data_IF_189113963186
#
_entry.id   IF_189113963186
#
_cell.length_a   1.000
_cell.length_b   1.000
_cell.length_c   1.000
_cell.angle_alpha   90.00
_cell.angle_beta   90.00
_cell.angle_gamma   90.00
#
_symmetry.space_group_name_H-M   'P 1'
#
loop_
_entity.id
_entity.type
_entity.pdbx_description
1 polymer ?
#
# COMPACT_ATOMS: atom_id res chain seq x y z
N UNK A 1 -62.58 -31.74 -32.75
CA UNK A 1 -61.97 -31.00 -33.03
C UNK A 1 -61.22 -29.40 -31.78
N UNK A 2 -61.72 -29.52 -30.65
CA UNK A 2 -61.41 -28.72 -29.35
C UNK A 2 -60.54 -29.17 -29.12
N UNK A 3 -60.24 -30.77 -28.42
CA UNK A 3 -59.59 -31.53 -27.85
C UNK A 3 -57.93 -31.11 -28.76
N UNK A 4 -57.81 -31.23 -29.72
CA UNK A 4 -56.75 -31.45 -30.39
C UNK A 4 -56.22 -29.71 -30.78
N UNK A 5 -56.75 -28.87 -30.86
CA UNK A 5 -56.26 -27.48 -30.57
C UNK A 5 -55.59 -27.21 -29.33
N UNK A 6 -55.92 -27.76 -28.18
CA UNK A 6 -55.47 -27.50 -27.25
C UNK A 6 -53.73 -28.55 -26.94
N UNK A 7 -54.03 -29.39 -27.19
CA UNK A 7 -52.92 -30.42 -26.73
C UNK A 7 -51.67 -29.81 -28.27
N UNK A 8 -51.69 -28.95 -29.28
CA UNK A 8 -51.19 -28.12 -30.03
C UNK A 8 -50.76 -26.98 -29.21
N UNK A 9 -51.15 -26.37 -28.75
CA UNK A 9 -51.08 -25.09 -28.24
C UNK A 9 -50.07 -25.24 -26.86
N UNK A 10 -50.05 -26.62 -26.01
CA UNK A 10 -49.18 -27.11 -24.88
C UNK A 10 -47.92 -27.45 -25.19
N UNK A 11 -47.88 -28.45 -26.37
CA UNK A 11 -46.44 -28.87 -27.21
C UNK A 11 -45.38 -27.67 -27.31
N UNK A 12 -46.60 -26.43 -27.98
CA UNK A 12 -45.87 -24.97 -28.44
C UNK A 12 -45.34 -24.50 -27.30
N UNK A 13 -45.93 -24.78 -25.90
CA UNK A 13 -45.42 -23.90 -25.00
C UNK A 13 -44.42 -24.59 -24.28
N UNK A 14 -44.41 -25.85 -24.22
CA UNK A 14 -43.35 -26.35 -23.66
C UNK A 14 -42.40 -26.58 -24.66
N UNK A 15 -41.91 -26.37 -25.99
CA UNK A 15 -40.97 -25.76 -27.03
C UNK A 15 -40.17 -24.45 -26.61
N UNK A 16 -41.60 -23.95 -26.64
CA UNK A 16 -41.08 -22.29 -26.30
C UNK A 16 -40.23 -22.34 -25.03
N UNK A 17 -41.04 -22.84 -23.96
CA UNK A 17 -40.32 -22.70 -22.98
C UNK A 17 -38.81 -23.17 -22.36
N UNK A 18 -38.81 -24.45 -23.26
CA UNK A 18 -37.47 -25.08 -23.25
C UNK A 18 -36.15 -24.29 -23.85
N UNK A 19 -36.96 -23.75 -25.23
CA UNK A 19 -35.83 -22.73 -26.19
C UNK A 19 -35.82 -21.84 -25.12
N UNK A 20 -36.52 -21.18 -23.94
CA UNK A 20 -36.14 -19.93 -23.37
C UNK A 20 -35.36 -19.97 -22.33
N UNK A 21 -35.11 -21.21 -21.75
CA UNK A 21 -34.18 -22.12 -20.68
C UNK A 21 -32.91 -22.39 -21.16
N UNK A 22 -33.13 -22.86 -22.30
CA UNK A 22 -31.86 -23.29 -22.98
C UNK A 22 -30.86 -22.11 -23.81
N UNK A 23 -31.44 -20.72 -24.14
CA UNK A 23 -31.24 -19.86 -24.35
C UNK A 23 -30.48 -18.89 -23.05
N UNK A 24 -31.82 -18.55 -22.58
CA UNK A 24 -32.03 -17.77 -21.07
C UNK A 24 -30.95 -17.88 -20.03
N UNK A 25 -31.09 -19.15 -19.59
CA UNK A 25 -29.45 -19.93 -18.74
C UNK A 25 -28.68 -19.55 -18.72
N UNK A 26 -28.08 -20.00 -20.28
CA UNK A 26 -26.31 -19.92 -20.44
C UNK A 26 -26.72 -18.04 -20.74
N UNK A 27 -27.29 -17.25 -21.06
CA UNK A 27 -27.14 -15.88 -21.21
C UNK A 27 -27.35 -15.29 -19.35
N UNK A 28 -28.33 -15.46 -18.61
CA UNK A 28 -28.14 -15.33 -17.31
C UNK A 28 -27.01 -16.03 -16.42
N UNK A 29 -26.37 -17.00 -16.67
CA UNK A 29 -25.09 -17.56 -16.13
C UNK A 29 -24.00 -16.69 -16.49
N UNK A 30 -24.24 -15.99 -17.96
CA UNK A 30 -23.00 -14.79 -18.30
C UNK A 30 -23.23 -13.93 -17.35
N UNK A 31 -23.67 -13.40 -17.34
CA UNK A 31 -24.56 -11.93 -16.81
C UNK A 31 -23.71 -12.20 -15.09
N UNK A 32 -24.16 -13.54 -14.90
CA UNK A 32 -23.62 -13.55 -13.10
C UNK A 32 -22.32 -13.77 -12.87
N UNK A 33 -21.80 -13.98 -14.37
CA UNK A 33 -20.33 -14.12 -14.11
C UNK A 33 -19.56 -12.99 -14.06
N UNK A 34 -20.05 -12.09 -14.75
CA UNK A 34 -19.42 -10.79 -14.85
C UNK A 34 -19.89 -9.47 -14.21
N UNK A 35 -21.48 -9.27 -13.61
CA UNK A 35 -21.75 -8.74 -12.80
C UNK A 35 -20.77 -8.21 -11.20
N UNK A 36 -20.43 -7.52 -11.34
CA UNK A 36 -19.65 -7.32 -9.99
C UNK A 36 -20.12 -7.28 -8.75
N UNK A 37 -19.77 -7.95 -7.71
CA UNK A 37 -19.89 -8.43 -6.30
C UNK A 37 -19.36 -7.18 -5.29
N UNK A 38 -19.70 -7.68 -4.37
CA UNK A 38 -19.28 -6.77 -2.89
C UNK A 38 -17.66 -7.23 -2.11
N UNK A 39 -17.19 -7.91 -3.48
CA UNK A 39 -15.55 -8.47 -2.90
C UNK A 39 -15.14 -8.29 -3.50
N UNK A 40 -13.16 -7.84 -2.76
CA UNK A 40 -12.40 -7.48 -3.93
C UNK A 40 -11.77 -8.46 -4.04
N UNK A 41 -10.69 -8.85 -5.01
CA UNK A 41 -9.45 -10.18 -5.46
C UNK A 41 -8.22 -9.25 -5.54
N UNK A 42 -7.41 -9.65 -4.78
CA UNK A 42 -6.15 -8.94 -4.66
C UNK A 42 -5.12 -10.89 -5.51
N UNK A 43 -4.41 -9.78 -6.34
CA UNK A 43 -3.51 -10.83 -7.58
C UNK A 43 -2.30 -10.14 -7.43
N UNK A 44 -1.37 -11.35 -8.15
CA UNK A 44 -0.26 -10.51 -8.71
C UNK A 44 -0.47 -9.08 -9.59
N UNK A 45 0.75 -7.99 -9.47
CA UNK A 45 0.83 -6.94 -9.73
C UNK A 45 1.55 -6.89 -11.35
N UNK A 46 2.80 -5.56 -10.84
CA UNK A 46 3.46 -5.28 -12.20
C UNK A 46 4.99 -5.43 -11.14
N UNK A 47 5.80 -5.44 -12.05
CA UNK A 47 7.43 -5.01 -11.47
C UNK A 47 7.66 -3.84 -12.20
N UNK A 48 8.46 -3.30 -11.25
CA UNK A 48 8.49 -1.46 -11.98
C UNK A 48 9.94 -1.23 -11.64
N UNK A 49 10.44 -0.74 -12.94
CA UNK A 49 12.10 -0.62 -12.37
C UNK A 49 12.26 0.66 -11.72
N UNK A 50 12.72 0.80 -11.03
CA UNK A 50 12.63 2.40 -9.73
C UNK A 50 13.28 3.37 -10.40
N UNK A 51 14.22 3.17 -10.89
CA UNK A 51 15.46 4.06 -12.17
C UNK A 51 14.48 4.59 -13.00
N UNK A 52 13.53 4.32 -13.68
CA UNK A 52 12.66 5.25 -14.16
C UNK A 52 11.63 5.84 -13.63
N UNK A 53 11.81 5.77 -12.57
CA UNK A 53 10.66 7.02 -11.37
C UNK A 53 11.18 8.14 -10.96
N UNK A 54 12.59 7.84 -10.60
CA UNK A 54 13.38 8.70 -9.78
C UNK A 54 14.61 9.96 -10.97
N UNK A 55 14.31 10.95 -10.24
CA UNK A 55 15.41 11.79 -11.24
C UNK A 55 16.04 12.68 -10.13
N UNK A 56 17.76 12.66 -9.93
CA UNK A 56 18.66 13.45 -9.13
C UNK A 56 19.00 14.48 -9.95
N UNK A 57 18.29 15.81 -9.84
CA UNK A 57 18.98 17.32 -10.45
C UNK A 57 18.11 16.92 -11.64
N UNK A 58 17.04 16.26 -11.97
CA UNK A 58 16.49 15.95 -13.36
C UNK A 58 17.10 14.96 -14.36
N UNK A 59 18.22 13.99 -13.70
CA UNK A 59 18.87 12.59 -14.51
C UNK A 59 17.96 11.78 -14.09
N UNK A 60 18.33 10.33 -14.74
CA UNK A 60 17.39 9.63 -14.70
C UNK A 60 19.14 8.61 -14.23
N UNK A 61 19.08 7.51 -13.59
CA UNK A 61 20.27 6.33 -13.81
C UNK A 61 20.06 5.67 -14.77
N UNK A 62 21.12 5.02 -15.83
CA UNK A 62 21.33 4.90 -16.40
C UNK A 62 22.34 3.60 -16.49
N UNK A 63 22.78 3.21 -15.29
CA UNK A 63 23.87 2.08 -14.96
C UNK A 63 23.27 1.00 -14.93
N UNK A 64 23.92 -0.22 -14.87
CA UNK A 64 23.64 -1.45 -15.51
C UNK A 64 22.78 -2.16 -14.52
N UNK A 65 21.77 -2.96 -14.78
CA UNK A 65 20.73 -3.81 -13.60
C UNK A 65 20.27 -2.84 -13.37
N UNK A 66 19.23 -3.42 -12.66
CA UNK A 66 18.06 -2.28 -11.71
C UNK A 66 17.56 -2.58 -10.34
N UNK A 67 17.22 -1.62 -9.78
CA UNK A 67 16.25 -1.94 -8.50
C UNK A 67 14.63 -2.07 -9.46
N UNK A 68 14.09 -3.20 -8.78
CA UNK A 68 12.71 -2.59 -9.13
C UNK A 68 11.80 -2.91 -7.71
N UNK A 69 10.54 -2.22 -7.94
CA UNK A 69 9.50 -2.43 -6.94
C UNK A 69 8.04 -3.27 -7.29
N UNK A 70 7.55 -3.92 -6.24
CA UNK A 70 6.71 -5.10 -6.90
C UNK A 70 5.57 -4.74 -6.52
N UNK A 71 4.32 -4.43 -7.34
CA UNK A 71 2.88 -4.42 -7.16
C UNK A 71 2.11 -5.15 -6.64
N UNK A 72 1.08 -5.21 -6.40
CA UNK A 72 -0.41 -6.24 -6.00
C UNK A 72 -1.51 -5.28 -6.59
N UNK A 73 -1.91 -6.02 -7.35
CA UNK A 73 -3.49 -5.44 -8.08
C UNK A 73 -4.54 -5.93 -7.17
N UNK A 74 -5.58 -5.07 -6.98
CA UNK A 74 -6.60 -5.30 -6.25
C UNK A 74 -7.74 -4.65 -7.27
N UNK A 75 -8.97 -5.67 -7.46
CA UNK A 75 -10.58 -5.19 -8.41
C UNK A 75 -11.62 -5.38 -7.65
N UNK A 76 -12.50 -5.06 -7.58
CA UNK A 76 -13.33 -5.29 -7.42
C UNK A 76 -14.06 -7.04 -8.37
N UNK A 77 -14.32 -7.66 -7.08
CA UNK A 77 -14.25 -9.20 -7.88
C UNK A 77 -15.76 -9.44 -8.38
N UNK A 78 -15.96 -10.32 -9.41
CA UNK A 78 -16.92 -11.06 -10.25
C UNK A 78 -17.12 -12.64 -9.78
N UNK A 79 -18.30 -12.77 -10.04
CA UNK A 79 -18.12 -14.64 -9.14
C UNK A 79 -17.09 -15.12 -10.50
N UNK A 80 -16.80 -14.79 -11.69
CA UNK A 80 -16.03 -15.60 -12.04
C UNK A 80 -14.39 -15.63 -11.81
N UNK A 81 -14.00 -14.45 -10.92
CA UNK A 81 -12.91 -14.19 -10.43
C UNK A 81 -12.85 -14.71 -8.83
N UNK A 82 -14.01 -14.50 -8.40
CA UNK A 82 -14.19 -15.51 -7.12
C UNK A 82 -14.30 -16.72 -7.60
N UNK A 83 -14.51 -17.56 -8.61
CA UNK A 83 -14.19 -19.24 -9.08
C UNK A 83 -12.82 -19.40 -9.18
N UNK A 84 -11.99 -18.44 -10.15
CA UNK A 84 -10.42 -18.17 -10.21
C UNK A 84 -10.01 -18.39 -9.23
N UNK A 85 -10.43 -17.90 -7.94
CA UNK A 85 -9.34 -17.83 -7.16
C UNK A 85 -9.40 -19.04 -6.34
N UNK A 86 -10.20 -19.70 -6.38
CA UNK A 86 -9.86 -21.09 -5.41
C UNK A 86 -8.55 -22.24 -6.33
N UNK A 87 -8.96 -21.59 -7.54
CA UNK A 87 -7.55 -22.40 -8.19
C UNK A 87 -6.13 -21.45 -8.41
N UNK A 88 -6.13 -20.35 -7.90
CA UNK A 88 -4.99 -19.49 -7.91
C UNK A 88 -4.60 -19.05 -6.62
N UNK A 89 -3.31 -19.84 -6.51
CA UNK A 89 -2.34 -19.89 -5.32
C UNK A 89 -2.32 -18.72 -4.60
N UNK A 90 -2.23 -17.30 -5.55
CA UNK A 90 -1.72 -16.24 -5.29
C UNK A 90 -2.44 -15.56 -5.81
N UNK A 91 -3.59 -15.89 -5.06
CA UNK A 91 -4.92 -15.16 -5.24
C UNK A 91 -5.29 -14.48 -3.85
N UNK A 92 -6.06 -13.54 -3.65
CA UNK A 92 -6.91 -13.73 -2.30
C UNK A 92 -7.89 -13.11 -2.50
N UNK A 93 -9.34 -13.15 -1.69
CA UNK A 93 -10.57 -12.33 -1.54
C UNK A 93 -10.38 -11.79 -0.08
N UNK A 94 -11.08 -10.90 -0.33
CA UNK A 94 -11.31 -9.75 0.56
C UNK A 94 -12.99 -9.16 0.34
N UNK A 95 -13.55 -8.86 1.26
CA UNK A 95 -14.98 -8.41 1.77
C UNK A 95 -14.63 -6.79 1.64
N UNK A 96 -15.07 -5.92 1.33
CA UNK A 96 -14.93 -4.28 1.56
C UNK A 96 -14.66 -3.70 2.49
N UNK A 97 -15.49 -4.48 3.45
CA UNK A 97 -15.01 -4.42 4.86
C UNK A 97 -13.82 -4.36 5.32
N UNK A 98 -13.16 -5.90 5.04
CA UNK A 98 -11.50 -6.14 5.45
C UNK A 98 -10.90 -5.33 4.54
N UNK A 99 -10.75 -5.22 3.57
CA UNK A 99 -10.13 -4.39 2.75
C UNK A 99 -9.91 -2.48 3.37
N UNK A 100 -11.19 -2.15 3.10
CA UNK A 100 -11.41 -0.92 3.09
C UNK A 100 -12.03 -0.20 4.83
N UNK A 101 -11.94 -0.89 5.35
CA UNK A 101 -12.95 -0.42 6.51
C UNK A 101 -14.15 0.05 6.12
N UNK A 102 -14.43 1.45 6.74
CA UNK A 102 -15.26 2.69 6.62
C UNK A 102 -15.12 3.06 5.10
N UNK A 103 -14.01 3.38 4.74
CA UNK A 103 -14.06 4.10 3.26
C UNK A 103 -14.66 3.39 2.08
N UNK A 104 -15.17 4.30 1.13
CA UNK A 104 -15.47 3.52 -0.08
C UNK A 104 -14.51 3.87 -0.88
N UNK A 105 -14.14 3.21 -2.20
CA UNK A 105 -12.99 3.22 -3.08
C UNK A 105 -12.19 4.51 -3.59
N UNK A 106 -12.78 5.30 -3.32
CA UNK A 106 -12.11 6.46 -3.73
C UNK A 106 -11.32 7.07 -2.48
N UNK A 107 -11.85 6.63 -1.47
CA UNK A 107 -11.44 7.81 -0.13
C UNK A 107 -9.92 6.66 -0.12
N UNK A 108 -10.24 5.25 0.19
CA UNK A 108 -9.10 4.28 -0.25
C UNK A 108 -7.95 4.21 -1.03
N UNK A 109 -8.65 4.66 -2.55
CA UNK A 109 -7.53 4.96 -3.26
C UNK A 109 -6.52 6.34 -2.60
N UNK A 110 -7.42 7.27 -1.94
CA UNK A 110 -6.54 9.02 -1.68
C UNK A 110 -5.81 8.42 -0.72
N UNK A 111 -6.06 7.40 0.39
CA UNK A 111 -5.50 6.75 1.45
C UNK A 111 -4.04 6.22 0.84
N UNK A 112 -4.12 5.37 0.18
CA UNK A 112 -2.66 4.79 -0.57
C UNK A 112 -2.17 5.93 -1.21
N UNK A 113 -2.15 7.16 -1.56
CA UNK A 113 -1.71 7.99 -2.34
C UNK A 113 -1.03 9.05 -1.21
N UNK A 114 -1.47 9.02 -0.36
CA UNK A 114 -1.05 9.54 0.95
C UNK A 114 0.12 8.44 1.84
N UNK A 115 0.22 7.28 1.76
CA UNK A 115 0.89 6.57 1.92
C UNK A 115 2.35 6.53 1.17
N UNK A 116 1.76 6.36 -0.01
CA UNK A 116 3.02 6.79 -0.75
C UNK A 116 3.79 7.80 -1.08
N UNK A 117 2.89 8.71 -0.82
CA UNK A 117 3.83 10.37 -0.98
C UNK A 117 4.67 10.13 0.24
N UNK A 118 3.95 9.73 1.90
CA UNK A 118 4.75 9.58 3.22
C UNK A 118 6.00 8.52 2.35
N UNK A 119 5.85 8.02 1.90
CA UNK A 119 6.46 6.53 1.78
C UNK A 119 7.73 7.42 0.61
N UNK A 120 7.85 8.21 -0.50
CA UNK A 120 8.77 8.76 -0.83
C UNK A 120 9.54 9.59 -0.33
N UNK A 121 8.71 10.70 0.92
CA UNK A 121 9.33 11.51 1.21
C UNK A 121 10.30 10.41 2.70
N UNK A 122 9.89 9.53 2.94
CA UNK A 122 10.82 9.13 3.89
C UNK A 122 11.86 8.39 3.07
N UNK A 123 11.54 7.81 2.09
CA UNK A 123 12.77 7.24 1.35
C UNK A 123 14.11 8.32 0.94
N UNK A 124 13.19 9.84 0.36
CA UNK A 124 14.66 10.90 0.14
C UNK A 124 15.57 10.65 1.64
N UNK A 125 14.85 11.25 2.66
CA UNK A 125 15.17 11.39 4.11
C UNK A 125 16.05 10.37 4.24
N UNK A 126 15.64 8.66 3.93
CA UNK A 126 16.21 8.31 4.56
C UNK A 126 17.58 7.82 3.45
N UNK A 127 17.89 8.17 2.52
CA UNK A 127 19.05 8.30 1.40
C UNK A 127 20.38 8.96 1.42
N UNK A 128 19.44 10.71 1.96
CA UNK A 128 20.65 11.66 2.66
C UNK A 128 21.17 11.31 4.19
N UNK A 129 20.36 10.56 4.88
CA UNK A 129 21.24 10.59 6.19
C UNK A 129 21.67 9.22 6.02
N UNK A 130 21.52 7.89 5.36
CA UNK A 130 22.66 7.27 5.03
C UNK A 130 23.77 8.10 4.51
N UNK A 131 23.93 8.42 3.03
CA UNK A 131 24.66 9.00 2.64
C UNK A 131 25.68 10.30 3.10
N UNK A 132 25.40 10.35 4.45
CA UNK A 132 25.43 11.37 5.35
C UNK A 132 25.42 13.20 4.66
N UNK A 133 24.73 13.83 3.16
CA UNK A 133 24.75 14.38 2.76
C UNK A 133 23.35 15.29 3.55
N UNK A 134 23.19 16.50 3.22
CA UNK A 134 22.73 17.52 3.67
C UNK A 134 21.53 17.59 3.66
N UNK A 135 20.16 17.48 4.00
CA UNK A 135 18.70 17.87 4.38
C UNK A 135 17.90 18.67 5.43
N UNK A 136 17.02 19.04 4.56
CA UNK A 136 15.98 19.71 5.74
C UNK A 136 14.47 18.95 5.38
N UNK A 137 14.30 18.59 6.52
CA UNK A 137 12.81 17.62 7.22
C UNK A 137 12.15 18.63 7.60
N UNK A 138 10.96 19.31 6.57
CA UNK A 138 10.18 20.19 7.07
C UNK A 138 8.54 19.11 7.47
N UNK A 139 8.61 19.37 8.50
CA UNK A 139 6.89 18.67 9.38
C UNK A 139 5.77 19.53 9.26
N UNK A 140 4.80 19.52 8.23
CA UNK A 140 3.86 20.17 8.09
C UNK A 140 2.43 19.82 8.74
N UNK A 141 2.54 18.55 9.56
CA UNK A 141 1.54 18.35 10.56
C UNK A 141 1.28 16.64 10.00
N UNK A 142 -0.01 16.36 10.07
CA UNK A 142 -0.22 14.98 10.22
C UNK A 142 -1.63 14.81 8.86
N UNK A 143 -1.66 14.11 8.09
CA UNK A 143 -2.65 13.51 7.39
C UNK A 143 -3.78 12.78 8.48
N UNK A 144 -5.05 13.30 7.96
CA UNK A 144 -6.32 12.73 8.58
C UNK A 144 -6.40 11.38 7.24
N UNK A 145 -6.65 9.80 7.58
CA UNK A 145 -6.39 8.79 6.94
C UNK A 145 -7.85 8.03 7.23
N UNK A 146 -8.42 8.53 8.41
CA UNK A 146 -9.66 7.76 8.70
C UNK A 146 -9.93 8.83 10.08
N UNK A 147 -11.46 8.47 10.24
CA UNK A 147 -12.33 9.27 11.52
C UNK A 147 -13.28 8.54 11.98
N UNK A 148 -12.70 8.34 13.25
CA UNK A 148 -13.29 7.08 14.27
C UNK A 148 -14.94 7.44 14.28
N UNK A 149 -15.64 6.51 14.66
CA UNK A 149 -17.08 6.54 14.89
C UNK A 149 -17.60 7.76 16.28
N UNK A 150 -16.42 7.22 17.46
CA UNK A 150 -16.50 7.90 18.79
C UNK A 150 -16.09 9.45 18.67
N UNK A 151 -15.05 10.06 17.22
CA UNK A 151 -14.96 11.51 16.93
C UNK A 151 -15.65 12.67 17.24
N UNK A 152 -15.30 13.48 17.84
CA UNK A 152 -16.27 14.49 17.76
C UNK A 152 -15.86 15.46 16.99
N UNK A 153 -14.91 15.10 15.70
CA UNK A 153 -14.43 16.04 14.58
C UNK A 153 -15.14 15.10 13.57
N UNK A 154 -15.88 14.15 13.30
CA UNK A 154 -16.41 13.11 12.62
C UNK A 154 -16.90 13.65 11.32
N UNK A 155 -17.47 15.18 11.44
CA UNK A 155 -18.41 16.08 10.62
C UNK A 155 -18.17 17.42 9.95
N UNK A 156 -16.54 17.50 10.66
CA UNK A 156 -15.70 18.53 10.91
C UNK A 156 -14.22 18.27 9.92
N UNK A 157 -13.62 17.24 9.82
CA UNK A 157 -12.81 17.15 9.21
C UNK A 157 -13.15 16.04 8.11
N UNK A 158 -11.99 16.08 7.01
CA UNK A 158 -12.21 15.52 6.13
C UNK A 158 -10.39 14.39 5.59
N UNK A 159 -11.09 13.08 5.18
CA UNK A 159 -10.08 12.57 4.75
C UNK A 159 -8.82 13.28 3.73
N UNK A 160 -7.88 13.50 3.88
CA UNK A 160 -6.93 14.26 3.32
C UNK A 160 -6.49 15.62 4.32
N UNK A 161 -7.58 16.15 5.29
CA UNK A 161 -6.95 17.10 5.51
C UNK A 161 -5.39 17.35 6.69
N UNK A 162 -4.71 18.23 6.67
CA UNK A 162 -3.26 18.10 7.12
C UNK A 162 -3.82 18.57 8.43
N UNK A 163 -3.58 18.15 9.55
CA UNK A 163 -3.71 18.66 10.73
C UNK A 163 -2.37 19.37 11.43
N UNK A 164 -2.12 20.65 11.75
CA UNK A 164 -1.06 21.20 12.01
C UNK A 164 -0.91 22.10 13.00
N UNK A 165 -1.96 22.06 13.83
CA UNK A 165 -2.28 22.34 15.33
C UNK A 165 -3.23 22.08 16.30
N UNK A 166 -2.70 21.43 17.65
CA UNK A 166 -3.40 21.07 18.69
C UNK A 166 -3.38 22.02 19.70
N UNK A 167 -4.25 22.60 19.60
CA UNK A 167 -4.77 23.95 21.25
C UNK A 167 -3.55 24.67 20.92
N UNK A 168 -3.41 25.13 19.67
CA UNK A 168 -2.40 26.43 18.91
C UNK A 168 -1.56 26.22 19.47
N UNK A 169 -0.81 24.41 19.39
CA UNK A 169 0.85 23.97 19.05
C UNK A 169 1.32 23.43 17.96
N UNK A 170 2.37 23.59 17.56
CA UNK A 170 3.11 23.19 16.37
C UNK A 170 3.76 22.05 16.66
N UNK A 171 3.82 20.81 16.13
CA UNK A 171 4.94 19.92 16.47
C UNK A 171 5.97 19.54 15.92
N UNK A 172 6.58 18.55 15.89
CA UNK A 172 8.38 18.20 14.64
C UNK A 172 7.68 16.91 14.37
N UNK A 173 6.73 16.35 14.56
CA UNK A 173 6.32 14.93 14.48
C UNK A 173 5.31 14.48 14.91
N UNK A 174 4.42 13.45 13.94
CA UNK A 174 3.63 12.87 14.64
C UNK A 174 3.44 12.05 16.42
N UNK A 175 4.66 11.35 16.54
CA UNK A 175 5.29 11.02 17.63
C UNK A 175 4.96 12.30 19.06
N UNK A 176 5.39 13.38 18.83
CA UNK A 176 5.31 14.79 19.46
C UNK A 176 3.37 15.08 19.53
N UNK A 177 3.21 14.86 18.42
CA UNK A 177 1.70 15.54 18.85
C UNK A 177 0.91 14.57 19.62
N UNK A 178 1.09 13.23 19.01
CA UNK A 178 0.79 12.29 19.98
C UNK A 178 0.89 11.89 21.25
N UNK A 179 2.05 12.15 21.70
CA UNK A 179 2.64 11.95 23.19
C UNK A 179 1.98 13.23 23.60
N UNK A 180 1.49 14.86 23.38
CA UNK A 180 1.01 15.54 23.53
C UNK A 180 -0.42 15.20 23.77
N UNK A 181 -1.08 15.07 22.75
CA UNK A 181 -2.78 14.28 23.14
C UNK A 181 -3.03 13.48 24.33
N UNK A 182 -2.19 12.61 24.13
CA UNK A 182 -2.39 11.37 25.29
C UNK A 182 -1.99 11.89 26.77
N UNK A 183 -1.18 13.11 27.16
CA UNK A 183 -1.34 13.67 28.15
C UNK A 183 -2.22 14.30 28.62
N UNK A 184 -3.58 14.64 27.85
CA UNK A 184 -4.55 15.25 27.91
C UNK A 184 -6.08 14.43 28.54
N UNK A 185 -6.68 14.76 28.96
CA UNK A 185 -7.64 14.43 30.12
C UNK A 185 -8.99 13.61 28.94
N UNK A 186 -9.28 12.47 28.83
CA UNK A 186 -10.66 12.07 28.35
C UNK A 186 -12.09 13.00 28.20
N UNK A 187 -12.64 13.71 27.58
CA UNK A 187 -13.41 14.70 27.99
C UNK A 187 -13.30 15.88 27.76
N UNK A 188 -11.41 16.49 27.97
CA UNK A 188 -11.29 18.00 27.82
C UNK A 188 -11.67 18.80 26.60
N UNK A 189 -11.38 19.50 26.67
CA UNK A 189 -11.61 20.24 25.18
C UNK A 189 -10.85 20.15 24.13
N UNK A 190 -10.32 20.68 22.99
CA UNK A 190 -9.39 20.64 22.28
C UNK A 190 -9.77 21.56 20.86
N UNK A 191 -9.25 22.06 20.66
CA UNK A 191 -9.18 23.26 19.40
C UNK A 191 -7.84 22.63 18.29
N UNK A 192 -8.59 22.09 16.99
CA UNK A 192 -7.41 21.91 15.74
C UNK A 192 -7.53 22.85 14.84
N UNK A 193 -6.47 22.79 14.64
CA UNK A 193 -6.40 23.64 13.18
C UNK A 193 -5.66 22.61 12.12
N UNK A 194 -6.40 22.99 10.93
CA UNK A 194 -5.98 22.00 9.72
C UNK A 194 -6.00 22.66 8.44
N UNK A 195 -4.60 22.45 7.65
CA UNK A 195 -4.94 22.67 6.22
C UNK A 195 -5.71 21.60 5.26
N UNK A 196 -6.84 22.18 4.80
CA UNK A 196 -7.05 21.28 3.17
C UNK A 196 -6.60 21.00 2.29
N UNK A 197 -7.10 20.09 1.53
CA UNK A 197 -6.15 19.70 0.04
C UNK A 197 -6.28 21.16 -0.83
N UNK A 198 -6.81 21.66 -0.75
CA UNK A 198 -7.49 23.37 -1.74
C UNK A 198 -6.47 24.22 -1.10
N UNK A 199 -5.90 23.84 0.71
CA UNK A 199 -4.70 24.64 0.55
C UNK A 199 -5.43 26.08 1.52
N UNK A 200 -6.86 25.86 1.81
CA UNK A 200 -7.01 26.91 3.14
C UNK A 200 -7.42 26.18 4.31
N UNK A 201 -7.34 27.06 5.14
CA UNK A 201 -6.92 27.10 6.72
C UNK A 201 -8.23 27.03 7.45
N UNK A 202 -8.68 25.98 7.92
CA UNK A 202 -10.07 26.02 8.87
C UNK A 202 -9.39 25.26 10.49
N UNK A 203 -10.42 25.68 11.29
CA UNK A 203 -10.37 25.48 12.87
C UNK A 203 -11.17 25.19 13.75
N UNK A 204 -11.70 23.59 14.18
CA UNK A 204 -12.37 23.36 14.93
C UNK A 204 -11.99 23.06 15.93
N UNK A 205 -13.33 22.88 17.07
CA UNK A 205 -13.73 22.66 18.08
C UNK A 205 -14.06 21.28 18.80
N UNK A 206 -13.61 20.72 19.35
CA UNK A 206 -14.22 18.96 19.80
C UNK A 206 -13.90 18.65 21.09
N UNK A 207 -13.38 17.43 21.70
CA UNK A 207 -13.24 16.91 22.86
C UNK A 207 -12.16 16.05 22.55
N UNK A 208 -11.27 15.76 23.47
CA UNK A 208 -10.72 14.57 23.58
C UNK A 208 -11.06 13.43 23.85
N UNK A 209 -11.19 12.25 23.39
CA UNK A 209 -12.07 10.94 23.26
C UNK A 209 -10.83 9.86 23.65
N UNK A 210 -11.53 8.33 24.05
CA UNK A 210 -10.87 7.13 24.42
C UNK A 210 -11.00 6.84 22.85
N UNK A 211 -9.64 6.76 22.57
CA UNK A 211 -9.10 5.95 21.44
C UNK A 211 -9.18 3.83 21.58
N UNK A 212 -9.21 3.31 20.67
CA UNK A 212 -9.35 1.71 20.87
C UNK A 212 -8.39 1.13 21.40
N UNK A 213 -6.91 2.10 21.53
CA UNK A 213 -5.95 1.25 22.88
C UNK A 213 -6.23 1.67 24.15
N UNK A 214 -7.33 2.44 24.39
CA UNK A 214 -7.50 2.96 25.80
C UNK A 214 -7.02 4.26 26.41
N UNK A 215 -6.24 4.73 25.25
CA UNK A 215 -5.64 5.94 25.55
C UNK A 215 -6.09 6.86 25.01
N UNK A 216 -6.01 8.23 25.30
CA UNK A 216 -6.68 9.87 24.43
C UNK A 216 -5.83 10.23 23.42
N UNK A 217 -6.74 10.57 22.55
CA UNK A 217 -6.66 10.57 21.39
C UNK A 217 -8.20 11.65 21.03
N UNK A 218 -7.79 12.43 19.75
CA UNK A 218 -9.06 13.02 18.42
C UNK A 218 -9.79 12.04 17.83
N UNK A 219 -9.34 10.98 17.61
CA UNK A 219 -10.33 9.60 17.25
C UNK A 219 -10.12 10.34 15.52
N UNK A 220 -8.48 9.38 15.21
CA UNK A 220 -8.64 10.15 14.08
C UNK A 220 -7.17 8.90 13.62
N UNK A 221 -7.01 8.50 12.68
CA UNK A 221 -5.93 7.71 11.98
C UNK A 221 -4.85 8.61 11.31
N UNK A 222 -3.72 8.73 11.32
CA UNK A 222 -3.25 9.67 10.82
C UNK A 222 -2.12 8.82 10.07
N UNK A 223 -0.66 9.51 9.71
CA UNK A 223 0.44 9.50 8.76
C UNK A 223 1.28 11.26 8.54
N UNK A 224 2.32 10.84 8.81
CA UNK A 224 3.22 12.21 8.96
C UNK A 224 2.93 13.18 7.35
N UNK A 225 2.79 14.51 7.57
CA UNK A 225 3.12 14.70 6.27
C UNK A 225 4.60 15.87 6.47
N UNK A 226 5.12 15.52 5.58
CA UNK A 226 6.61 16.47 5.34
C UNK A 226 6.82 16.47 4.10
N UNK A 227 7.59 17.38 4.10
CA UNK A 227 8.33 17.34 2.58
C UNK A 227 10.13 17.64 3.50
N UNK A 228 10.82 16.91 2.49
CA UNK A 228 12.29 16.67 2.30
C UNK A 228 12.88 17.94 1.14
N UNK A 229 13.63 19.41 1.74
CA UNK A 229 14.45 19.64 0.27
C UNK A 229 15.84 18.69 0.77
N UNK A 230 16.45 18.79 -0.25
CA UNK A 230 17.78 18.21 -1.04
C UNK A 230 18.50 18.68 -1.89
N UNK A 231 19.75 18.72 -1.91
CA UNK A 231 20.54 19.18 -2.86
C UNK A 231 21.68 17.85 -2.77
N UNK A 232 21.58 17.08 -3.93
CA UNK A 232 21.18 17.55 -5.16
C UNK A 232 19.36 17.21 -4.97
N UNK A 233 18.19 17.61 -5.96
CA UNK A 233 16.87 17.58 -5.68
C UNK A 233 16.45 16.26 -6.20
N UNK A 234 15.80 15.58 -5.77
CA UNK A 234 15.54 14.62 -6.06
C UNK A 234 13.64 14.71 -6.39
N UNK A 235 13.05 13.88 -7.35
CA UNK A 235 12.27 13.89 -7.69
C UNK A 235 11.85 12.44 -7.97
N UNK A 236 10.42 12.01 -7.35
CA UNK A 236 9.93 10.77 -7.72
C UNK A 236 8.39 10.77 -8.22
N UNK A 237 8.35 9.50 -9.60
CA UNK A 237 6.95 10.04 -10.44
C UNK A 237 6.64 8.77 -9.85
N UNK A 238 5.84 7.73 -9.07
CA UNK A 238 5.20 6.51 -9.30
C UNK A 238 4.16 6.38 -9.81
N UNK A 239 3.77 7.35 -10.65
CA UNK A 239 2.06 7.22 -11.08
C UNK A 239 1.04 6.86 -10.65
N UNK A 240 0.31 6.23 -10.90
CA UNK A 240 -1.16 5.43 -10.30
C UNK A 240 -0.47 4.45 -9.28
N UNK A 241 0.93 4.07 -8.54
CA UNK A 241 0.96 3.19 -8.01
C UNK A 241 1.06 3.94 -6.15
N UNK A 242 -0.21 2.95 -4.93
CA UNK A 242 -0.29 3.28 -4.04
C UNK A 242 0.22 2.74 -3.03
N UNK A 243 0.44 3.40 -1.75
CA UNK A 243 0.43 2.45 -0.35
C UNK A 243 2.12 2.35 -0.40
N UNK A 244 2.60 2.26 1.08
CA UNK A 244 3.84 2.79 1.64
C UNK A 244 4.91 1.45 1.17
N UNK A 245 4.63 0.55 0.57
CA UNK A 245 5.29 -0.54 0.60
C UNK A 245 7.09 -1.08 -0.31
N UNK A 246 6.77 0.23 -1.28
CA UNK A 246 8.02 1.13 -2.24
C UNK A 246 9.06 1.20 -1.35
N UNK A 247 8.98 2.24 -0.55
CA UNK A 247 9.55 2.47 0.55
C UNK A 247 11.40 2.80 0.16
N UNK A 248 11.81 1.13 0.32
CA UNK A 248 12.61 0.83 1.32
C UNK A 248 13.79 0.85 -0.83
N UNK A 249 12.70 0.39 -2.02
CA UNK A 249 13.55 0.46 -2.79
C UNK A 249 13.42 1.83 -3.42
N UNK A 250 13.07 2.68 -2.84
CA UNK A 250 13.28 4.14 -3.46
C UNK A 250 14.42 4.38 -2.85
N UNK A 251 14.31 4.38 -1.60
CA UNK A 251 15.28 4.22 -1.22
C UNK A 251 17.01 4.15 -1.44
N UNK A 252 16.76 2.50 -1.77
CA UNK A 252 18.10 2.15 -1.98
C UNK A 252 18.56 2.72 -3.71
N UNK A 253 17.57 3.07 -4.33
CA UNK A 253 17.90 3.62 -5.76
C UNK A 253 17.89 5.27 -5.72
N UNK A 254 17.45 6.03 -4.69
CA UNK A 254 18.18 7.19 -4.29
C UNK A 254 19.52 7.41 -3.94
N UNK A 255 20.25 6.51 -2.78
CA UNK A 255 21.14 6.10 -2.30
C UNK A 255 22.52 5.71 -3.12
N UNK A 256 21.85 4.81 -4.02
CA UNK A 256 22.66 4.43 -5.42
C UNK A 256 22.87 5.50 -5.97
N UNK A 257 22.01 6.57 -6.85
CA UNK A 257 22.51 7.95 -7.77
C UNK A 257 23.25 8.72 -6.48
N UNK A 258 22.20 9.31 -5.68
CA UNK A 258 23.37 10.28 -4.87
C UNK A 258 25.01 9.95 -4.33
N UNK A 259 25.18 8.63 -4.17
CA UNK A 259 26.63 8.30 -3.46
C UNK A 259 27.52 7.89 -4.62
N UNK A 260 26.98 7.46 -6.22
CA UNK A 260 27.47 6.96 -6.98
C UNK A 260 27.86 5.55 -6.67
N UNK A 261 27.54 4.88 -5.48
CA UNK A 261 27.35 3.56 -5.42
C UNK A 261 27.29 2.44 -6.86
N UNK A 262 27.58 1.82 -7.27
CA UNK A 262 27.05 0.30 -7.78
C UNK A 262 26.17 -1.24 -7.15
N UNK A 263 25.71 -0.36 -6.37
CA UNK A 263 24.96 -1.13 -5.56
C UNK A 263 23.88 -3.00 -6.41
N UNK A 264 23.76 -2.20 -7.65
CA UNK A 264 23.22 -3.47 -8.06
C UNK A 264 24.26 -4.07 -8.95
N UNK A 265 25.50 -3.70 -9.37
CA UNK A 265 26.44 -4.25 -9.99
C UNK A 265 26.01 -5.54 -10.66
N UNK A 266 25.18 -4.91 -11.84
CA UNK A 266 24.58 -5.30 -13.37
C UNK A 266 23.33 -6.61 -12.85
N UNK A 267 22.88 -6.70 -11.38
CA UNK A 267 21.91 -7.42 -11.22
C UNK A 267 20.40 -6.82 -11.39
N UNK A 268 19.73 -8.03 -11.03
CA UNK A 268 18.08 -7.69 -11.34
C UNK A 268 17.93 -8.00 -9.86
N UNK A 269 17.21 -6.56 -9.24
CA UNK A 269 17.33 -7.15 -8.16
C UNK A 269 15.41 -5.81 -7.30
N UNK A 270 14.64 -7.15 -7.45
CA UNK A 270 13.35 -6.78 -6.74
C UNK A 270 13.26 -6.81 -5.17
N UNK A 271 12.12 -6.23 -5.00
CA UNK A 271 12.19 -5.80 -3.45
C UNK A 271 10.67 -5.77 -3.09
N UNK A 272 10.64 -5.44 -1.62
CA UNK A 272 9.58 -4.99 -1.12
C UNK A 272 9.82 -4.18 0.71
N UNK A 273 9.05 -3.28 0.57
CA UNK A 273 9.34 -3.41 2.39
C UNK A 273 8.73 -1.25 2.69
N UNK A 274 8.14 -1.09 3.96
CA UNK A 274 8.21 -0.04 4.27
C UNK A 274 9.66 0.78 4.90
N UNK A 275 9.70 1.95 4.64
CA UNK A 275 11.01 2.78 5.15
C UNK A 275 10.51 3.37 6.30
N UNK A 276 10.91 3.20 7.60
CA UNK A 276 10.67 3.87 8.79
C UNK A 276 11.99 4.99 9.08
N UNK A 277 11.51 6.54 9.86
CA UNK A 277 12.65 7.41 9.96
C UNK A 277 14.07 6.65 10.56
N UNK A 278 13.57 6.42 11.51
CA UNK A 278 14.62 5.02 12.35
C UNK A 278 15.64 4.47 11.43
N UNK A 279 15.34 3.64 10.17
CA UNK A 279 16.01 3.28 9.35
C UNK A 279 15.24 1.25 8.94
N UNK A 280 14.51 1.08 10.05
CA UNK A 280 13.56 -0.16 10.17
C UNK A 280 12.98 -0.32 8.54
N UNK A 281 13.18 -1.52 8.14
CA UNK A 281 11.83 -1.81 7.05
C UNK A 281 11.09 -1.88 7.72
N UNK A 282 9.62 -1.72 7.79
CA UNK A 282 8.62 -2.85 8.12
C UNK A 282 7.80 -4.06 7.18
N UNK A 283 7.03 -4.60 7.26
CA UNK A 283 6.44 -5.53 7.11
C UNK A 283 5.13 -4.93 5.99
N UNK A 284 4.89 -5.94 5.26
CA UNK A 284 3.73 -5.76 3.99
C UNK A 284 2.61 -6.29 3.67
N UNK A 285 1.78 -5.76 2.99
CA UNK A 285 0.78 -7.15 2.26
C UNK A 285 1.07 -7.93 1.18
N UNK A 286 0.18 -8.69 0.81
CA UNK A 286 0.45 -9.61 -0.35
C UNK A 286 2.20 -10.04 -0.60
N UNK A 287 2.79 -10.13 -0.05
CA UNK A 287 4.25 -10.53 -0.21
C UNK A 287 4.09 -11.79 -1.39
N UNK A 288 3.34 -13.07 -1.00
CA UNK A 288 3.39 -13.97 -1.85
C UNK A 288 3.33 -13.41 -3.40
N UNK A 289 2.39 -12.57 -3.78
CA UNK A 289 2.06 -12.16 -4.61
C UNK A 289 2.95 -11.39 -5.97
N UNK A 290 3.86 -10.22 -4.67
CA UNK A 290 5.13 -9.77 -5.20
C UNK A 290 6.16 -10.84 -5.53
N UNK A 291 5.98 -11.69 -4.94
CA UNK A 291 7.70 -12.94 -5.02
C UNK A 291 6.93 -13.63 -6.61
N UNK A 292 5.85 -13.71 -6.68
CA UNK A 292 5.31 -14.47 -7.93
C UNK A 292 5.43 -13.53 -9.10
N UNK A 293 5.15 -12.18 -8.96
CA UNK A 293 5.44 -11.18 -10.12
C UNK A 293 7.25 -10.75 -9.97
N UNK A 294 7.74 -11.10 -9.31
CA UNK A 294 9.18 -10.48 -9.41
C UNK A 294 9.73 -11.87 -10.32
N UNK A 295 9.57 -13.12 -9.97
CA UNK A 295 9.95 -14.29 -10.47
C UNK A 295 9.61 -14.56 -11.57
N UNK A 296 8.51 -14.24 -11.79
CA UNK A 296 7.52 -13.77 -13.75
C UNK A 296 8.94 -12.86 -14.49
N UNK A 297 9.45 -12.00 -13.65
CA UNK A 297 9.96 -11.19 -14.29
C UNK A 297 11.59 -11.13 -14.37
N UNK A 298 11.80 -12.23 -13.70
CA UNK A 298 13.61 -12.70 -14.28
C UNK A 298 14.19 -11.94 -13.25
N UNK A 299 13.88 -11.34 -11.91
CA UNK A 299 14.73 -11.23 -10.68
C UNK A 299 15.85 -12.07 -10.39
N UNK A 300 16.77 -11.81 -10.07
CA UNK A 300 17.69 -12.50 -9.27
C UNK A 300 17.40 -12.83 -8.01
N UNK A 301 17.28 -11.46 -7.07
CA UNK A 301 17.40 -11.43 -5.69
C UNK A 301 16.08 -10.25 -5.13
N UNK A 302 15.10 -10.74 -4.37
CA UNK A 302 14.54 -10.41 -3.23
C UNK A 302 14.79 -10.04 -2.40
N UNK A 303 15.06 -8.47 -1.69
CA UNK A 303 15.20 -8.05 -0.93
C UNK A 303 13.38 -8.03 -0.46
N UNK A 304 13.37 -8.35 1.10
CA UNK A 304 11.96 -8.38 2.29
C UNK A 304 12.49 -8.46 3.26
N UNK A 305 11.39 -7.61 4.01
CA UNK A 305 10.99 -7.64 5.58
C UNK A 305 11.28 -8.68 6.26
N UNK A 306 12.37 -9.09 7.15
CA UNK A 306 12.18 -9.92 8.14
C UNK A 306 11.68 -9.46 9.55
N UNK A 307 10.45 -9.59 10.35
CA UNK A 307 10.44 -9.37 11.68
C UNK A 307 10.81 -10.00 12.89
N UNK A 308 11.40 -11.13 12.07
CA UNK A 308 11.77 -11.99 13.27
C UNK A 308 11.08 -12.79 14.14
N UNK A 309 9.86 -12.74 13.55
CA UNK A 309 8.81 -13.85 14.15
C UNK A 309 8.72 -15.18 13.13
N UNK A 310 8.84 -16.02 13.88
CA UNK A 310 8.63 -17.45 13.58
C UNK A 310 7.49 -18.46 12.82
N UNK A 311 6.37 -16.86 12.87
CA UNK A 311 5.16 -17.54 12.45
C UNK A 311 5.21 -16.78 10.62
N UNK A 312 5.03 -17.28 9.51
CA UNK A 312 4.70 -17.06 8.37
C UNK A 312 3.75 -16.09 8.49
N UNK A 313 2.08 -15.81 8.57
CA UNK A 313 1.99 -14.88 8.56
C UNK A 313 2.28 -13.27 9.52
N UNK A 314 3.14 -13.58 9.98
CA UNK A 314 3.44 -12.76 11.29
C UNK A 314 4.73 -11.99 10.63
N UNK A 315 5.36 -12.78 9.48
CA UNK A 315 6.77 -13.00 8.97
C UNK A 315 6.95 -12.46 7.13
N UNK A 316 6.63 -11.09 6.68
CA UNK A 316 7.45 -11.21 5.29
C UNK A 316 8.51 -12.65 4.83
N UNK A 317 9.67 -12.24 5.30
CA UNK A 317 10.60 -13.53 4.66
C UNK A 317 10.41 -14.87 4.98
N UNK A 318 9.75 -14.81 5.80
CA UNK A 318 8.90 -16.46 5.79
C UNK A 318 8.00 -16.88 5.02
N UNK A 319 7.32 -15.95 4.27
CA UNK A 319 5.70 -16.12 4.00
C UNK A 319 6.97 -15.91 2.57
N UNK A 320 7.63 -14.93 2.03
CA UNK A 320 8.14 -15.50 0.86
C UNK A 320 8.88 -16.81 0.49
N UNK A 321 9.41 -17.34 1.46
CA UNK A 321 10.72 -18.41 1.57
C UNK A 321 9.35 -19.43 0.75
N UNK A 322 7.95 -19.58 1.23
CA UNK A 322 7.32 -20.19 1.13
C UNK A 322 6.26 -20.29 -0.62
N UNK A 323 6.24 -19.08 -1.12
CA UNK A 323 5.92 -18.53 -2.01
C UNK A 323 6.93 -18.82 -3.19
N UNK A 324 8.03 -18.40 -2.47
CA UNK A 324 9.38 -19.11 -3.86
C UNK A 324 9.49 -20.65 -4.01
N UNK A 325 9.41 -21.15 -3.16
CA UNK A 325 9.24 -22.80 -3.07
C UNK A 325 8.39 -23.18 -3.68
N UNK A 326 7.20 -23.15 -3.67
CA UNK A 326 5.53 -23.06 -4.13
C UNK A 326 6.12 -22.84 -6.11
N UNK A 327 6.60 -21.66 -6.07
CA UNK A 327 7.08 -21.41 -7.67
C UNK A 327 7.80 -22.13 -8.54
N UNK A 328 8.68 -22.71 -7.30
CA UNK A 328 10.22 -23.47 -7.65
C UNK A 328 11.40 -22.24 -8.69
N UNK A 329 11.20 -21.04 -8.43
CA UNK A 329 11.95 -19.95 -8.31
C UNK A 329 13.56 -20.22 -7.87
N UNK A 330 14.41 -19.66 -8.60
CA UNK A 330 15.77 -19.34 -8.17
C UNK A 330 16.25 -18.60 -7.55
N UNK A 331 15.68 -17.31 -7.61
CA UNK A 331 15.54 -16.05 -6.86
C UNK A 331 15.64 -16.18 -5.52
N UNK A 332 16.87 -15.57 -5.06
CA UNK A 332 17.01 -15.56 -3.58
C UNK A 332 16.43 -14.77 -3.11
N UNK A 333 15.89 -15.08 -1.71
CA UNK A 333 14.88 -14.34 -0.95
C UNK A 333 16.21 -14.04 0.53
N UNK A 334 15.72 -12.51 0.46
CA UNK A 334 16.94 -12.26 1.08
C UNK A 334 16.14 -11.10 2.41
N UNK A 335 16.25 -11.53 3.89
CA UNK A 335 15.67 -11.06 4.57
C UNK A 335 16.26 -9.96 4.75
N UNK A 336 16.01 -8.67 5.32
CA UNK A 336 16.64 -7.30 6.00
C UNK A 336 15.11 -6.64 7.34
N UNK A 337 16.06 -6.36 7.68
CA UNK A 337 15.33 -5.70 8.85
C UNK A 337 15.59 -3.83 8.91
N UNK A 338 16.54 -3.70 8.16
CA UNK A 338 17.26 -2.53 7.97
C UNK A 338 17.47 -1.85 6.73
N UNK A 339 17.72 -0.73 6.64
CA UNK A 339 18.25 -0.33 5.44
C UNK A 339 19.48 -0.89 5.47
N UNK A 340 20.38 -0.78 6.56
CA UNK A 340 21.82 -0.98 6.73
C UNK A 340 22.14 -2.23 6.15
N UNK A 341 21.06 -3.47 6.35
CA UNK A 341 21.30 -4.87 6.59
C UNK A 341 21.18 -4.64 4.45
N UNK A 342 20.23 -4.10 4.22
CA UNK A 342 19.83 -4.18 2.74
C UNK A 342 21.02 -3.94 2.11
N UNK A 343 21.67 -2.92 2.20
CA UNK A 343 23.16 -1.91 1.56
C UNK A 343 24.13 -3.13 1.86
N UNK A 344 24.17 -3.77 3.21
CA UNK A 344 25.57 -4.74 3.29
C UNK A 344 25.45 -5.91 2.89
N UNK A 345 24.25 -6.41 2.45
CA UNK A 345 24.18 -7.05 1.72
C UNK A 345 24.00 -7.54 0.36
N UNK A 346 23.78 -5.99 -0.63
CA UNK A 346 24.48 -5.71 -1.87
C UNK A 346 25.22 -5.71 -2.23
N UNK A 347 26.35 -4.83 -0.87
CA UNK A 347 27.89 -4.68 -1.51
C UNK A 347 28.71 -5.96 -0.65
N UNK A 348 28.46 -6.87 -0.12
CA UNK A 348 28.94 -7.70 0.30
C UNK A 348 28.77 -9.41 0.14
N UNK A 349 27.93 -9.43 -0.23
CA UNK A 349 26.86 -10.64 -0.20
C UNK A 349 26.57 -11.68 1.05
N UNK A 350 26.35 -10.76 1.91
CA UNK A 350 26.35 -11.26 3.16
C UNK A 350 25.20 -10.91 3.89
N UNK A 351 24.66 -11.90 4.29
CA UNK A 351 22.88 -11.25 5.71
C UNK A 351 23.65 -11.23 6.76
N UNK A 352 23.39 -10.08 7.72
CA UNK A 352 23.46 -9.88 8.65
C UNK A 352 22.57 -10.95 9.55
N UNK A 353 23.37 -11.41 10.83
CA UNK A 353 22.61 -12.26 11.61
C UNK A 353 21.87 -11.79 12.96
#
# INVERSE_FOLDING_TARGET
MKKENSETKEKKKHKFLKRLLWIGLPILVLIALIVPTNKYIEVPGTTEPVNQMITVDGKKDTGKGNFYLTTVQIAQANLAMIIYSHFNSFSTIYSAEDLMGSMDSAQYDLVNQFYMQTAQNTAVYQAFKQAKMPYELKYDGVYVLDIAKNSTFKNKLQIADTVTEVNGKTFKSSAEMMKYIQSQKVGGDVNIKVTRIDGKDYSFDGKFVKISTGKTGIGISLVDHTEVVSTPKVKIDAGSIGGPSAGMMFTLEIYNQITGKDLRNGREIAGTGTIETDGTIGQIGGVDKKIATASKEGAEIFLVPDSGSKKADDNNYLAAKEAAKKLKTSMKIIPVKTLDDAITYLETGKVND
#
